data_IF_400499727843
#
_entry.id   IF_400499727843
#
_cell.length_a   1.000
_cell.length_b   1.000
_cell.length_c   1.000
_cell.angle_alpha   90.00
_cell.angle_beta   90.00
_cell.angle_gamma   90.00
#
_symmetry.space_group_name_H-M   'P 1'
#
loop_
_entity.id
_entity.type
_entity.pdbx_description
1 polymer ?
#
# COMPACT_ATOMS: atom_id res chain seq x y z
N UNK A 1 10.57 -12.62 5.07
CA UNK A 1 11.14 -12.19 4.02
C UNK A 1 10.48 -11.15 3.37
N UNK A 2 9.24 -11.39 2.77
CA UNK A 2 7.90 -10.32 2.13
C UNK A 2 7.85 -9.08 2.68
N UNK A 3 7.75 -9.09 4.48
CA UNK A 3 7.80 -7.90 4.81
C UNK A 3 8.61 -6.78 4.43
N UNK A 4 10.19 -7.02 4.41
CA UNK A 4 10.86 -6.29 4.26
C UNK A 4 11.53 -5.49 3.25
N UNK A 5 10.75 -6.27 2.17
CA UNK A 5 10.93 -5.41 0.78
C UNK A 5 9.15 -5.05 0.03
N UNK A 6 7.95 -5.97 0.06
CA UNK A 6 6.99 -5.50 -0.31
C UNK A 6 6.74 -4.24 -0.13
N UNK A 7 6.03 -4.12 1.42
CA UNK A 7 5.66 -3.32 2.58
C UNK A 7 5.98 -1.61 1.98
N UNK A 8 7.54 -1.46 1.94
CA UNK A 8 7.89 -0.27 1.42
C UNK A 8 7.80 0.17 -0.19
N UNK A 9 7.81 -0.80 -0.96
CA UNK A 9 7.84 -0.72 -2.43
C UNK A 9 6.28 -0.40 -3.10
N UNK A 10 4.84 -1.33 -1.77
CA UNK A 10 3.84 -0.51 -1.96
C UNK A 10 3.69 0.81 -1.64
N UNK A 11 4.38 0.97 -0.47
CA UNK A 11 4.55 2.30 -0.15
C UNK A 11 4.78 3.92 -0.80
N UNK A 12 5.78 3.16 -1.70
CA UNK A 12 6.57 3.70 -2.42
C UNK A 12 5.52 4.11 -3.43
N UNK A 13 4.74 2.44 -4.25
CA UNK A 13 3.84 2.69 -5.44
C UNK A 13 2.92 3.66 -4.94
N UNK A 14 2.07 4.18 -3.66
CA UNK A 14 1.11 4.23 -3.10
C UNK A 14 1.47 5.96 -3.07
N UNK A 15 2.80 6.53 -2.75
CA UNK A 15 3.32 7.94 -3.12
C UNK A 15 3.52 8.58 -4.02
N UNK A 16 3.98 7.49 -4.75
CA UNK A 16 4.57 7.96 -6.61
C UNK A 16 2.89 8.49 -6.72
N UNK A 17 1.43 8.23 -6.81
CA UNK A 17 0.53 7.95 -7.20
C UNK A 17 0.10 9.57 -6.64
N UNK A 18 -0.09 9.28 -4.92
CA UNK A 18 -0.40 10.59 -4.47
C UNK A 18 0.16 12.08 -4.09
N UNK A 19 1.58 11.72 -4.47
CA UNK A 19 2.42 12.71 -4.21
C UNK A 19 3.20 13.27 -5.56
N UNK A 20 2.73 13.93 -6.53
CA UNK A 20 3.74 14.36 -8.00
C UNK A 20 5.00 15.12 -7.91
N UNK A 21 4.53 15.62 -6.52
CA UNK A 21 6.40 16.52 -6.21
C UNK A 21 7.03 15.50 -5.07
N UNK A 22 7.09 13.98 -4.80
CA UNK A 22 7.76 13.77 -3.99
C UNK A 22 8.87 13.63 -4.96
N UNK A 23 10.20 14.04 -3.70
CA UNK A 23 11.54 14.16 -4.16
C UNK A 23 12.39 13.37 -4.52
N UNK A 24 12.65 12.66 -5.14
CA UNK A 24 13.48 11.15 -5.59
C UNK A 24 14.42 10.90 -4.56
N UNK A 25 14.76 11.39 -3.57
CA UNK A 25 15.53 10.61 -2.69
C UNK A 25 14.72 10.05 -1.61
N UNK A 26 13.21 10.60 -1.42
CA UNK A 26 12.10 10.31 -0.21
C UNK A 26 12.03 8.33 -0.44
N UNK A 27 12.10 8.28 -1.57
CA UNK A 27 11.87 6.35 -1.92
C UNK A 27 13.38 5.64 -1.08
N UNK A 28 14.23 6.15 -0.97
CA UNK A 28 15.38 5.59 -0.90
C UNK A 28 15.63 5.72 0.89
N UNK A 29 15.26 7.09 1.45
CA UNK A 29 15.28 7.17 2.84
C UNK A 29 14.38 6.43 3.45
N UNK A 30 13.25 5.91 2.76
CA UNK A 30 11.88 5.51 3.05
C UNK A 30 12.31 3.42 3.26
N UNK A 31 12.92 3.59 2.30
CA UNK A 31 13.50 1.86 2.20
C UNK A 31 14.48 1.60 3.64
N UNK A 32 15.56 2.35 3.65
CA UNK A 32 16.48 2.56 4.42
C UNK A 32 15.77 2.42 5.95
N UNK A 33 15.06 3.23 6.29
CA UNK A 33 14.25 3.39 7.30
C UNK A 33 13.26 2.59 7.73
N UNK A 34 12.69 1.60 7.16
CA UNK A 34 12.00 0.51 6.78
C UNK A 34 12.47 -0.69 7.47
N UNK A 35 13.75 -0.79 6.89
CA UNK A 35 14.58 -1.76 6.99
C UNK A 35 14.81 -2.31 8.47
N UNK A 36 15.35 -1.02 9.44
CA UNK A 36 15.69 -0.73 10.34
C UNK A 36 14.61 -0.72 11.38
N UNK A 37 13.72 -0.19 11.05
CA UNK A 37 12.26 -0.10 11.68
C UNK A 37 11.57 -1.55 12.12
N UNK A 38 11.13 -1.92 10.90
CA UNK A 38 10.60 -3.32 10.64
C UNK A 38 11.58 -4.62 11.64
N UNK A 39 12.84 -4.42 11.40
CA UNK A 39 14.21 -4.84 11.83
C UNK A 39 13.90 -5.11 13.04
N UNK A 40 14.12 -3.90 13.73
CA UNK A 40 13.66 -3.87 15.34
C UNK A 40 12.16 -4.16 15.45
N UNK A 41 11.11 -3.68 15.19
CA UNK A 41 9.36 -4.21 15.49
C UNK A 41 9.68 -5.86 15.90
N UNK A 42 10.16 -6.57 14.47
CA UNK A 42 10.11 -8.30 14.88
C UNK A 42 11.18 -8.62 15.39
N UNK A 43 11.99 -8.29 16.56
CA UNK A 43 13.40 -8.38 17.25
C UNK A 43 12.53 -8.31 18.88
N UNK A 44 11.60 -6.75 18.71
CA UNK A 44 12.04 -6.22 20.14
C UNK A 44 10.27 -6.74 20.86
N UNK A 45 9.62 -6.60 19.77
CA UNK A 45 8.03 -6.31 20.64
C UNK A 45 7.58 -8.17 20.42
N UNK A 46 6.75 -8.57 21.34
CA UNK A 46 5.94 -9.62 21.04
C UNK A 46 4.22 -9.84 20.50
N UNK A 47 4.66 -8.90 19.04
CA UNK A 47 3.44 -8.87 18.30
C UNK A 47 3.38 -9.92 17.16
N UNK A 48 1.93 -9.87 16.48
CA UNK A 48 2.03 -11.18 14.90
C UNK A 48 2.66 -10.08 13.73
N UNK A 49 3.54 -10.94 13.16
CA UNK A 49 4.14 -9.88 12.11
C UNK A 49 3.22 -9.44 11.19
N UNK A 50 1.94 -9.48 11.31
CA UNK A 50 1.24 -8.83 10.12
C UNK A 50 0.90 -7.40 10.96
N UNK A 51 1.32 -7.25 12.05
CA UNK A 51 1.01 -5.76 12.97
C UNK A 51 2.03 -5.20 13.02
N UNK A 52 3.39 -5.41 12.51
CA UNK A 52 4.55 -5.03 11.67
C UNK A 52 4.29 -4.31 10.19
N UNK A 53 4.00 -5.12 9.70
CA UNK A 53 3.76 -4.79 8.32
C UNK A 53 2.78 -3.68 7.88
N UNK A 54 1.78 -3.25 8.60
CA UNK A 54 0.83 -2.34 8.62
C UNK A 54 1.24 -1.25 9.25
N UNK A 55 2.18 -1.46 10.62
CA UNK A 55 2.54 -0.42 11.28
C UNK A 55 3.77 -0.20 10.38
N UNK A 56 4.82 -0.63 9.60
CA UNK A 56 5.47 -0.01 8.73
C UNK A 56 5.13 0.76 7.64
N UNK A 57 4.12 -0.12 6.84
CA UNK A 57 3.86 0.91 5.69
C UNK A 57 3.33 1.92 5.85
N UNK A 58 2.35 2.48 7.65
CA UNK A 58 1.98 3.57 7.87
C UNK A 58 3.16 4.64 8.15
N UNK A 59 4.56 4.06 9.08
CA UNK A 59 5.43 5.08 8.78
C UNK A 59 6.20 5.20 7.79
N UNK A 60 6.44 4.18 6.63
CA UNK A 60 6.50 4.61 5.48
C UNK A 60 5.94 5.87 4.28
N UNK A 61 5.00 5.81 4.93
CA UNK A 61 3.53 6.82 4.33
C UNK A 61 3.74 8.07 5.33
N UNK A 62 3.94 7.83 6.16
CA UNK A 62 4.45 9.40 7.09
C UNK A 62 5.34 10.26 6.89
N UNK A 63 6.54 9.29 6.75
CA UNK A 63 7.92 9.62 6.32
C UNK A 63 8.27 10.21 5.08
N UNK A 64 7.71 9.32 4.10
CA UNK A 64 7.46 10.20 2.79
C UNK A 64 6.52 11.19 2.66
N UNK A 65 5.17 11.15 3.25
CA UNK A 65 4.60 13.13 2.98
C UNK A 65 5.71 14.09 3.95
N UNK A 66 6.35 13.56 4.94
CA UNK A 66 6.98 14.33 5.60
C UNK A 66 8.09 15.12 4.63
N UNK A 67 9.21 14.21 4.15
CA UNK A 67 10.36 14.49 3.32
C UNK A 67 9.24 15.09 2.04
N UNK A 68 8.41 14.68 1.59
CA UNK A 68 7.68 15.55 0.33
C UNK A 68 7.45 16.70 0.87
N UNK A 69 7.07 17.17 1.76
CA UNK A 69 6.10 18.18 2.70
C UNK A 69 8.02 19.25 3.07
N UNK A 70 8.76 18.65 3.21
CA UNK A 70 9.83 19.70 3.55
C UNK A 70 11.02 19.48 2.43
N UNK A 71 10.71 19.14 1.06
CA UNK A 71 11.82 19.17 0.35
C UNK A 71 11.12 18.50 -0.90
N UNK A 72 9.68 19.32 -1.53
CA UNK A 72 9.23 19.10 -2.69
C UNK A 72 10.10 19.31 -3.67
N UNK A 73 9.66 18.55 -5.12
CA UNK A 73 10.16 19.44 -6.05
C UNK A 73 9.79 20.13 -6.45
N UNK A 74 10.51 21.36 -7.34
CA UNK A 74 9.90 22.65 -8.05
C UNK A 74 8.58 22.17 -8.97
N UNK A 75 8.76 21.21 -9.91
CA UNK A 75 7.86 20.59 -10.79
C UNK A 75 6.82 19.23 -10.48
N UNK A 76 5.89 18.95 -11.04
CA UNK A 76 5.22 17.90 -10.28
C UNK A 76 5.56 16.67 -11.73
N UNK A 77 5.39 15.65 -11.28
CA UNK A 77 5.90 14.39 -12.21
C UNK A 77 4.85 14.42 -12.91
N UNK A 78 4.83 14.09 -14.05
CA UNK A 78 3.53 13.78 -14.91
C UNK A 78 3.76 12.65 -15.75
N UNK A 79 2.57 11.68 -15.24
CA UNK A 79 3.03 10.32 -15.60
C UNK A 79 2.73 10.53 -17.11
N UNK A 80 3.58 10.10 -18.43
CA UNK A 80 3.28 10.59 -19.80
C UNK A 80 2.23 9.44 -20.19
N UNK A 81 1.51 9.52 -20.73
CA UNK A 81 0.52 8.67 -21.42
C UNK A 81 0.70 8.51 -22.69
N UNK A 82 1.32 7.53 -22.96
CA UNK A 82 1.80 6.42 -23.83
C UNK A 82 0.64 6.05 -24.95
N UNK A 83 -0.76 5.94 -24.11
CA UNK A 83 -1.96 5.39 -25.08
C UNK A 83 -1.88 4.11 -25.87
N UNK A 84 -0.86 2.65 -25.36
CA UNK A 84 -0.20 2.25 -25.80
C UNK A 84 -1.36 1.00 -25.52
N UNK A 85 -2.39 1.30 -24.47
CA UNK A 85 -2.95 0.49 -23.90
C UNK A 85 -4.44 1.35 -23.98
N UNK A 86 -5.52 0.36 -24.46
CA UNK A 86 -7.09 1.15 -23.92
C UNK A 86 -7.25 0.42 -22.45
N UNK A 87 -7.54 1.99 -21.79
CA UNK A 87 -8.25 2.58 -20.24
C UNK A 87 -9.79 2.23 -20.52
N UNK A 88 -10.20 2.11 -21.16
CA UNK A 88 -12.09 2.40 -21.01
C UNK A 88 -12.31 1.02 -20.21
N UNK A 89 -12.83 1.69 -19.30
CA UNK A 89 -12.80 0.24 -18.43
C UNK A 89 -14.50 -0.42 -18.96
N UNK A 90 -14.35 -1.38 -18.87
CA UNK A 90 -15.40 -2.62 -19.56
C UNK A 90 -16.68 -2.32 -18.99
N UNK A 91 -17.15 -3.06 -19.93
CA UNK A 91 -18.84 -2.39 -19.77
C UNK A 91 -19.07 -3.07 -18.50
N UNK A 92 -19.02 -4.51 -18.14
CA UNK A 92 -19.43 -5.41 -16.79
C UNK A 92 -18.70 -5.22 -15.67
N UNK A 93 -17.62 -4.09 -15.55
CA UNK A 93 -16.48 -3.71 -14.49
C UNK A 93 -17.75 -3.79 -12.84
N UNK A 94 -18.45 -3.35 -13.29
CA UNK A 94 -19.28 -2.36 -12.02
C UNK A 94 -20.32 -4.37 -11.52
N UNK A 95 -20.90 -4.65 -12.47
CA UNK A 95 -21.46 -6.08 -12.18
C UNK A 95 -20.60 -7.26 -11.18
N UNK A 96 -19.21 -6.89 -11.82
CA UNK A 96 -18.49 -7.89 -11.71
C UNK A 96 -17.97 -7.57 -10.26
N UNK A 97 -17.41 -6.22 -9.93
CA UNK A 97 -17.32 -5.75 -8.23
C UNK A 97 -18.48 -6.43 -7.83
N UNK A 98 -19.82 -5.83 -7.91
CA UNK A 98 -20.41 -6.32 -6.63
C UNK A 98 -20.52 -7.32 -6.50
N UNK A 99 -20.53 -8.45 -7.37
CA UNK A 99 -20.92 -9.93 -6.94
C UNK A 99 -19.45 -10.47 -6.96
N UNK A 100 -18.31 -10.24 -7.04
CA UNK A 100 -16.99 -10.04 -5.58
C UNK A 100 -17.28 -10.09 -4.67
N UNK A 101 -17.59 -8.91 -4.36
CA UNK A 101 -18.19 -8.25 -2.84
C UNK A 101 -18.93 -9.10 -1.95
N UNK A 102 -20.01 -9.36 -2.76
CA UNK A 102 -21.37 -10.46 -2.52
C UNK A 102 -21.10 -11.33 -2.31
N UNK A 103 -19.61 -12.44 -2.94
CA UNK A 103 -19.34 -13.62 -2.75
C UNK A 103 -18.35 -13.49 -1.98
N UNK A 104 -17.51 -12.57 -1.65
CA UNK A 104 -17.06 -12.17 -0.24
C UNK A 104 -17.85 -12.56 1.18
N UNK A 105 -18.21 -11.43 1.29
CA UNK A 105 -19.13 -11.40 2.61
C UNK A 105 -20.34 -12.80 2.29
N UNK A 106 -20.40 -13.44 1.34
CA UNK A 106 -21.11 -14.85 1.49
C UNK A 106 -20.40 -15.68 2.49
N UNK A 107 -19.04 -15.52 2.15
CA UNK A 107 -17.76 -16.39 2.12
C UNK A 107 -17.95 -16.27 3.72
N UNK A 108 -17.51 -15.09 4.31
CA UNK A 108 -17.19 -14.72 5.62
C UNK A 108 -18.85 -14.95 6.36
N UNK A 109 -20.14 -14.81 6.29
CA UNK A 109 -20.74 -15.02 6.60
C UNK A 109 -21.11 -16.43 6.66
N UNK A 110 -21.27 -17.49 5.94
CA UNK A 110 -21.53 -18.49 5.76
C UNK A 110 -20.66 -19.47 6.53
N UNK A 111 -19.27 -18.61 6.86
CA UNK A 111 -18.30 -19.81 7.37
C UNK A 111 -17.92 -19.35 9.11
N UNK A 112 -18.98 -17.82 9.14
CA UNK A 112 -18.73 -17.50 10.93
C UNK A 112 -19.89 -18.17 11.76
N UNK A 113 -20.16 -17.85 12.84
CA UNK A 113 -21.03 -18.38 13.77
C UNK A 113 -22.42 -17.72 13.49
N UNK A 114 -22.50 -17.06 12.77
CA UNK A 114 -24.15 -16.63 12.10
C UNK A 114 -24.25 -17.57 10.99
N UNK A 115 -23.56 -18.28 10.36
CA UNK A 115 -23.31 -19.54 9.19
C UNK A 115 -23.34 -20.99 9.83
N UNK A 116 -22.84 -21.57 9.30
CA UNK A 116 -22.53 -23.33 9.60
C UNK A 116 -21.05 -23.29 10.29
N UNK A 117 -20.92 -21.82 11.15
CA UNK A 117 -19.65 -22.43 12.14
C UNK A 117 -20.00 -22.07 13.61
N UNK A 118 -21.58 -22.29 13.63
CA UNK A 118 -22.50 -21.73 14.81
C UNK A 118 -22.73 -22.89 15.51
#
# INVERSE_FOLDING_TARGET
MWGYYGVPVLAIVVMGILAPRMPSFAPKAAIIVHIVCYGLMMNLLPFHFLYFEVGAFVIDLILMAILTKAAPRKEAYVLPDLEVVDMTPWKYRKPVIAVTFILLAGIYVLFSPLGLGG
#
